data_IF_991968848567
#
_entry.id   IF_991968848567
#
_cell.length_a   1.000
_cell.length_b   1.000
_cell.length_c   1.000
_cell.angle_alpha   90.00
_cell.angle_beta   90.00
_cell.angle_gamma   90.00
#
_symmetry.space_group_name_H-M   'P 1'
#
loop_
_entity.id
_entity.type
_entity.pdbx_description
1 polymer ?
#
# COMPACT_ATOMS: atom_id res chain seq x y z
N UNK A 1 1.73 3.24 -2.85
CA UNK A 1 1.00 3.08 -1.81
C UNK A 1 1.17 4.31 -1.19
N UNK A 2 0.27 5.25 -0.90
CA UNK A 2 0.73 6.49 0.18
C UNK A 2 0.36 5.97 1.63
N UNK A 3 1.10 7.03 2.50
CA UNK A 3 0.80 6.51 4.28
C UNK A 3 -0.12 6.99 4.54
N UNK A 4 -1.33 7.54 3.67
CA UNK A 4 -2.37 7.55 4.03
C UNK A 4 -3.46 6.47 4.29
N UNK A 5 -2.90 5.20 4.24
CA UNK A 5 -3.30 4.16 3.70
C UNK A 5 -4.58 3.81 2.37
N UNK A 6 -3.45 4.48 1.37
CA UNK A 6 -4.52 4.49 0.25
C UNK A 6 -3.42 3.94 -1.20
N UNK A 7 -4.29 3.58 -2.03
CA UNK A 7 -3.48 2.68 -3.34
C UNK A 7 -3.83 4.22 -4.21
N UNK A 8 -2.67 5.09 -4.58
CA UNK A 8 -2.20 6.20 -5.56
C UNK A 8 -2.58 5.14 -7.32
N UNK A 9 -3.61 5.69 -7.66
CA UNK A 9 -3.73 4.69 -9.22
C UNK A 9 -4.57 5.96 -10.12
N UNK A 10 -3.06 7.10 -10.32
CA UNK A 10 -3.13 8.24 -11.05
C UNK A 10 -3.87 9.39 -10.06
N UNK A 11 -4.29 8.95 -9.23
CA UNK A 11 -4.64 10.00 -8.02
C UNK A 11 -3.78 10.80 -7.67
N UNK A 12 -3.09 11.72 -8.32
CA UNK A 12 -1.84 12.67 -8.19
C UNK A 12 -2.16 13.74 -8.24
N UNK A 13 -1.65 14.99 -7.80
CA UNK A 13 -1.48 16.86 -8.50
C UNK A 13 0.04 17.04 -8.47
N UNK A 14 -0.22 17.72 -9.56
CA UNK A 14 1.51 18.82 -9.57
C UNK A 14 1.28 19.28 -8.87
N UNK A 15 2.59 19.75 -7.92
CA UNK A 15 2.45 21.26 -7.13
C UNK A 15 4.74 21.40 -7.09
N UNK A 16 4.54 22.25 -6.63
CA UNK A 16 6.12 22.93 -6.60
C UNK A 16 6.73 23.58 -5.41
N UNK A 17 7.37 22.63 -4.84
CA UNK A 17 7.72 22.94 -3.37
C UNK A 17 9.10 23.68 -3.71
N UNK A 18 9.67 24.03 -2.89
CA UNK A 18 10.92 25.04 -1.93
C UNK A 18 11.80 23.69 -1.97
N UNK A 19 12.20 23.37 -2.47
CA UNK A 19 13.75 22.44 -2.00
C UNK A 19 14.79 22.79 -1.69
N UNK A 20 16.04 22.18 -0.72
CA UNK A 20 17.55 22.39 -0.69
C UNK A 20 18.32 22.49 -2.05
N UNK A 21 17.67 21.59 -2.93
CA UNK A 21 18.47 22.21 -4.25
C UNK A 21 18.00 22.99 -5.52
N UNK A 22 16.68 23.07 -5.65
CA UNK A 22 15.59 24.23 -6.13
C UNK A 22 14.61 24.74 -6.10
N UNK A 23 14.54 25.67 -6.08
CA UNK A 23 12.94 26.80 -5.32
C UNK A 23 11.88 26.24 -6.02
N UNK A 24 11.83 25.74 -7.42
CA UNK A 24 10.73 25.03 -8.43
C UNK A 24 10.74 23.36 -9.25
N UNK A 25 10.49 23.02 -7.65
CA UNK A 25 11.20 21.16 -7.87
C UNK A 25 9.71 20.55 -8.09
N UNK A 26 9.41 20.00 -9.37
CA UNK A 26 8.03 19.47 -9.69
C UNK A 26 8.05 18.50 -8.49
N UNK A 27 6.65 18.45 -7.79
CA UNK A 27 6.77 17.78 -7.06
C UNK A 27 5.15 16.47 -7.36
N UNK A 28 4.56 15.92 -7.29
CA UNK A 28 3.33 14.98 -7.06
C UNK A 28 2.99 15.01 -5.64
N UNK A 29 1.59 15.14 -5.25
CA UNK A 29 1.10 15.14 -4.27
C UNK A 29 0.20 13.20 -4.35
N UNK A 30 -0.66 13.17 -3.37
CA UNK A 30 -1.87 12.61 -3.41
C UNK A 30 -3.26 13.41 -3.41
N UNK A 31 -3.87 13.29 -3.89
CA UNK A 31 -5.49 14.40 -4.18
C UNK A 31 -5.70 14.30 -3.06
N UNK A 32 -6.50 13.22 -2.43
CA UNK A 32 -7.37 12.88 -1.02
C UNK A 32 -6.74 13.43 0.30
N UNK A 33 -5.39 13.00 0.32
CA UNK A 33 -4.65 12.96 1.58
C UNK A 33 -4.33 14.46 1.67
N UNK A 34 -4.13 15.34 -0.09
CA UNK A 34 -2.81 16.20 0.56
C UNK A 34 -1.05 15.94 0.81
N UNK A 35 -0.57 14.82 0.42
CA UNK A 35 0.35 14.25 1.33
C UNK A 35 1.23 14.50 -0.27
N UNK A 36 2.35 15.24 -0.21
CA UNK A 36 3.23 15.85 -1.11
C UNK A 36 4.38 14.82 -1.08
N UNK A 37 4.56 14.26 -2.30
CA UNK A 37 5.83 13.19 -2.56
C UNK A 37 7.03 13.83 -3.31
N UNK A 38 7.90 14.12 -2.50
CA UNK A 38 9.31 14.71 -2.51
C UNK A 38 9.78 13.32 -3.43
N UNK A 39 10.53 14.01 -4.50
CA UNK A 39 11.43 13.41 -5.10
C UNK A 39 12.64 13.47 -5.05
N UNK A 40 13.28 14.86 -4.66
CA UNK A 40 14.61 15.26 -5.25
C UNK A 40 15.19 15.08 -3.85
N UNK A 41 15.05 14.46 -2.72
CA UNK A 41 15.08 13.99 -1.32
C UNK A 41 15.60 12.53 -1.45
N UNK A 42 15.17 11.55 -1.96
CA UNK A 42 14.82 10.37 -2.37
C UNK A 42 14.10 9.68 -1.77
N UNK A 43 13.01 11.01 -1.46
CA UNK A 43 11.66 10.17 -0.60
C UNK A 43 10.32 9.93 -1.88
N UNK A 44 10.88 9.17 -2.78
CA UNK A 44 9.38 8.46 -3.26
C UNK A 44 8.83 7.40 -1.97
N UNK A 45 7.96 7.27 -2.99
CA UNK A 45 6.90 6.37 -1.79
C UNK A 45 7.64 5.34 -1.81
N UNK A 46 7.79 4.89 -0.17
CA UNK A 46 8.52 4.34 0.30
C UNK A 46 7.93 2.74 0.37
N UNK A 47 8.87 2.25 -0.57
CA UNK A 47 9.08 1.09 0.19
C UNK A 47 9.22 0.27 1.25
N UNK A 48 8.36 -0.16 1.87
CA UNK A 48 8.36 -0.11 3.32
C UNK A 48 9.00 -1.50 3.71
N UNK A 49 10.51 -1.18 4.20
CA UNK A 49 11.11 -2.12 4.02
C UNK A 49 10.78 -3.23 5.33
N UNK A 50 9.86 -2.91 6.33
CA UNK A 50 9.37 -3.71 7.57
C UNK A 50 8.08 -4.56 7.22
N UNK A 51 7.79 -5.73 7.76
CA UNK A 51 6.44 -5.93 7.61
C UNK A 51 5.70 -5.06 8.55
N UNK A 52 6.49 -4.28 9.57
CA UNK A 52 5.90 -3.63 10.72
C UNK A 52 5.02 -2.25 10.26
N UNK A 53 6.09 -1.37 9.09
CA UNK A 53 5.47 -0.11 8.64
C UNK A 53 4.44 -0.69 7.61
N UNK A 54 4.43 -1.65 7.42
CA UNK A 54 3.51 -2.34 5.72
C UNK A 54 1.99 -2.33 7.03
N UNK A 55 1.91 -3.21 8.05
CA UNK A 55 1.13 -3.71 8.67
C UNK A 55 0.00 -2.20 9.25
N UNK A 56 0.95 -1.34 9.56
CA UNK A 56 0.33 0.06 9.89
C UNK A 56 -0.48 0.46 8.68
N UNK A 57 0.17 1.01 7.44
CA UNK A 57 -0.36 0.94 6.40
C UNK A 57 -1.45 0.33 6.26
N UNK A 58 -1.55 -1.13 6.14
CA UNK A 58 -2.53 -2.19 5.62
C UNK A 58 -3.92 -1.62 6.89
N UNK A 59 -3.31 -1.46 8.14
CA UNK A 59 -4.75 -1.18 9.46
C UNK A 59 -5.39 0.17 8.85
N UNK A 60 -4.69 1.38 7.93
CA UNK A 60 -4.98 2.26 7.77
C UNK A 60 -6.36 2.29 6.24
N UNK A 61 -5.56 1.36 5.74
CA UNK A 61 -6.04 0.75 4.21
C UNK A 61 -7.40 -0.16 4.47
N UNK A 62 -7.21 -0.97 6.02
CA UNK A 62 -8.93 -1.77 6.38
C UNK A 62 -9.88 -0.74 6.93
N UNK A 63 -9.37 0.34 8.07
CA UNK A 63 -10.06 1.15 8.69
C UNK A 63 -11.11 2.18 7.35
N UNK A 64 -9.87 2.70 6.03
CA UNK A 64 -10.81 3.35 4.74
C UNK A 64 -11.93 2.45 4.48
N UNK A 65 -11.71 0.85 4.67
CA UNK A 65 -12.44 0.20 3.97
C UNK A 65 -13.56 -0.41 4.93
N UNK A 66 -13.99 0.48 5.90
CA UNK A 66 -14.81 0.18 7.15
C UNK A 66 -14.68 -1.36 7.55
N UNK A 67 -13.80 -1.73 7.51
CA UNK A 67 -13.36 -3.33 8.08
C UNK A 67 -13.30 -2.75 9.77
N UNK A 68 -14.11 -3.71 10.54
CA UNK A 68 -14.33 -3.59 12.15
C UNK A 68 -12.64 -4.39 12.47
N UNK A 69 -12.75 -4.43 13.94
CA UNK A 69 -11.42 -4.37 14.75
C UNK A 69 -10.96 -6.12 14.26
N UNK A 70 -12.29 -7.03 14.18
CA UNK A 70 -12.07 -8.19 14.01
C UNK A 70 -11.63 -8.62 12.86
N UNK A 71 -12.00 -7.99 11.93
CA UNK A 71 -11.44 -8.34 10.49
C UNK A 71 -10.48 -7.26 9.76
N UNK A 72 -10.17 -6.30 10.70
CA UNK A 72 -9.42 -5.96 10.50
C UNK A 72 -7.66 -7.05 10.69
N UNK A 73 -8.11 -7.36 12.16
CA UNK A 73 -7.27 -8.62 12.40
C UNK A 73 -6.81 -9.58 11.74
N UNK A 74 -7.89 -10.39 11.35
CA UNK A 74 -8.03 -11.30 10.26
C UNK A 74 -7.17 -10.86 8.74
N UNK A 75 -7.45 -9.88 8.54
CA UNK A 75 -6.95 -9.00 7.16
C UNK A 75 -5.74 -8.64 7.19
N UNK A 76 -4.91 -8.51 8.27
CA UNK A 76 -3.47 -8.12 8.79
C UNK A 76 -2.93 -9.12 9.01
N UNK A 77 -3.32 -10.80 9.40
CA UNK A 77 -2.75 -11.59 9.41
C UNK A 77 -2.31 -12.47 7.84
N UNK A 78 -3.54 -12.13 7.26
CA UNK A 78 -3.10 -12.15 5.47
C UNK A 78 -2.16 -11.48 5.02
N UNK A 79 -2.37 -10.32 5.32
CA UNK A 79 -0.89 -9.40 4.85
C UNK A 79 0.39 -9.76 5.48
N UNK A 80 0.54 -10.55 6.68
CA UNK A 80 1.83 -11.07 7.06
C UNK A 80 2.21 -12.08 6.35
N UNK A 81 1.54 -12.99 5.98
CA UNK A 81 1.42 -14.20 5.14
C UNK A 81 1.99 -13.98 3.83
N UNK A 82 1.20 -13.14 3.11
CA UNK A 82 1.75 -13.07 1.96
C UNK A 82 2.79 -12.21 1.93
N UNK A 83 3.58 -11.50 3.19
CA UNK A 83 4.40 -10.54 2.81
C UNK A 83 5.42 -11.86 2.82
N UNK A 84 5.15 -12.25 3.85
CA UNK A 84 6.55 -13.48 3.74
C UNK A 84 6.67 -13.92 2.55
N UNK A 85 6.09 -14.16 1.80
CA UNK A 85 6.51 -15.20 0.62
C UNK A 85 7.30 -14.35 -0.26
N UNK A 86 7.44 -13.15 0.13
CA UNK A 86 8.60 -12.15 -0.82
C UNK A 86 8.38 -11.97 -2.17
N UNK A 87 7.31 -12.27 -2.97
CA UNK A 87 7.10 -12.00 -4.41
C UNK A 87 6.44 -10.78 -4.70
N UNK A 88 5.93 -9.67 -3.74
CA UNK A 88 5.03 -9.28 -3.93
C UNK A 88 5.38 -7.42 -3.25
N UNK A 89 5.27 -6.47 -4.16
CA UNK A 89 5.27 -5.20 -4.07
C UNK A 89 4.49 -4.86 -3.08
N UNK A 90 4.41 -4.29 -1.54
CA UNK A 90 3.37 -3.76 -0.62
C UNK A 90 2.13 -3.55 -1.43
N UNK A 91 2.05 -2.66 -2.15
CA UNK A 91 0.68 -2.29 -2.70
C UNK A 91 -0.03 -3.90 -3.37
N UNK A 92 0.71 -4.46 -3.87
CA UNK A 92 0.19 -6.14 -4.07
C UNK A 92 -0.46 -7.17 -3.08
N UNK A 93 0.31 -6.66 -1.77
CA UNK A 93 0.42 -7.41 -1.15
C UNK A 93 -0.63 -7.25 0.05
N UNK A 94 -1.03 -5.39 -0.31
CA UNK A 94 -2.74 -5.22 0.37
C UNK A 94 -3.57 -5.80 -0.47
N UNK A 95 -3.35 -5.27 -1.68
CA UNK A 95 -4.72 -5.87 -2.46
C UNK A 95 -4.93 -7.33 -2.74
N UNK A 96 -3.87 -8.35 -2.68
CA UNK A 96 -4.14 -9.87 -2.88
C UNK A 96 -5.05 -9.92 -1.26
N UNK A 97 -4.21 -9.49 0.15
CA UNK A 97 -4.89 -9.38 1.20
C UNK A 97 -6.27 -9.75 1.44
N UNK A 98 -7.07 -8.23 0.58
CA UNK A 98 -7.86 -7.94 1.18
C UNK A 98 -9.12 -8.75 -0.49
N UNK A 99 -8.64 -9.40 -1.30
CA UNK A 99 -9.31 -10.03 -2.42
C UNK A 99 -9.80 -11.77 -1.52
N UNK A 100 -8.19 -11.88 -0.43
CA UNK A 100 -8.55 -13.48 -0.16
C UNK A 100 -8.98 -13.40 0.96
N UNK A 101 -9.45 -11.64 1.67
CA UNK A 101 -9.99 -11.97 2.81
C UNK A 101 -11.44 -11.75 2.64
N UNK A 102 -11.43 -11.38 1.20
CA UNK A 102 -13.42 -11.65 0.84
C UNK A 102 -13.53 -12.78 0.07
N UNK A 103 -12.79 -13.52 -0.61
CA UNK A 103 -12.94 -14.58 -0.83
C UNK A 103 -13.34 -16.01 0.11
N UNK A 104 -12.61 -15.68 1.71
CA UNK A 104 -12.83 -16.55 2.74
C UNK A 104 -11.59 -17.20 2.28
N UNK A 105 -11.00 -17.64 1.28
CA UNK A 105 -9.74 -18.34 0.79
C UNK A 105 -8.69 -18.54 2.39
N UNK A 106 -9.16 -18.20 3.46
CA UNK A 106 -7.64 -18.21 4.45
C UNK A 106 -6.83 -19.56 4.35
N UNK A 107 -7.50 -20.87 3.93
CA UNK A 107 -6.95 -22.16 3.76
C UNK A 107 -6.73 -22.87 2.09
N UNK A 108 -5.59 -22.20 1.58
CA UNK A 108 -4.45 -22.75 0.86
C UNK A 108 -3.15 -22.69 0.60
N UNK A 109 -2.57 -23.25 1.00
CA UNK A 109 -0.95 -24.01 0.66
C UNK A 109 -0.55 -23.69 -0.51
N UNK A 110 0.37 -22.97 -1.42
CA UNK A 110 1.04 -22.83 -2.31
C UNK A 110 0.33 -23.47 -3.70
N UNK A 111 -0.64 -22.76 -4.48
CA UNK A 111 -0.51 -23.97 -5.97
C UNK A 111 -0.48 -22.45 -6.85
N UNK A 112 -0.01 -22.54 -7.65
CA UNK A 112 0.36 -21.89 -8.99
C UNK A 112 -0.71 -22.58 -9.88
N UNK A 113 -1.41 -21.65 -10.64
CA UNK A 113 -1.31 -21.80 -11.92
C UNK A 113 -1.88 -20.13 -12.60
N UNK A 114 -1.42 -19.52 -13.43
CA UNK A 114 -1.77 -18.64 -14.33
C UNK A 114 -2.41 -18.92 -15.82
N UNK A 115 -2.73 -17.99 -16.55
CA UNK A 115 -3.11 -18.18 -17.72
C UNK A 115 -4.88 -18.60 -17.81
N UNK A 116 -5.49 -17.32 -18.50
CA UNK A 116 -6.34 -16.97 -19.21
C UNK A 116 -6.45 -18.19 -20.24
N UNK A 117 -7.60 -18.75 -20.55
CA UNK A 117 -8.58 -18.55 -21.82
C UNK A 117 -9.77 -18.86 -21.83
#
# INVERSE_FOLDING_TARGET
MCECGEIIDGDTFKDYIKTSSNPSTVTFGHCRCGLIFNKIDGKGLKKYSSKKELKIIAARFAHKRNLNDVETGKFLAIVDRIKSSGNYSDAEVVVKSLNLYHCGCFNTPEGLSTVSS
#
